data_IF_976437292193
#
_entry.id   IF_976437292193
#
_cell.length_a   1.000
_cell.length_b   1.000
_cell.length_c   1.000
_cell.angle_alpha   90.00
_cell.angle_beta   90.00
_cell.angle_gamma   90.00
#
_symmetry.space_group_name_H-M   'P 1'
#
loop_
_entity.id
_entity.type
_entity.pdbx_description
1 polymer ?
#
# COMPACT_ATOMS: atom_id res chain seq x y z
N UNK A 1 28.45 19.82 -38.83
CA UNK A 1 27.99 18.99 -38.39
C UNK A 1 26.53 19.67 -37.88
N UNK A 2 25.37 18.85 -38.63
CA UNK A 2 24.23 19.51 -38.34
C UNK A 2 23.33 18.83 -37.05
N UNK A 3 22.47 19.52 -36.48
CA UNK A 3 22.38 19.83 -34.93
C UNK A 3 20.87 18.98 -35.62
N UNK A 4 20.32 17.86 -34.96
CA UNK A 4 19.05 17.32 -35.61
C UNK A 4 18.54 17.32 -35.00
N UNK A 5 18.38 17.41 -33.22
CA UNK A 5 17.51 17.73 -32.54
C UNK A 5 17.55 18.65 -30.95
N UNK A 6 16.53 19.31 -30.28
CA UNK A 6 17.29 19.98 -29.26
C UNK A 6 16.31 18.62 -28.04
N UNK A 7 17.65 18.77 -26.99
CA UNK A 7 17.56 17.97 -25.75
C UNK A 7 16.11 18.51 -25.13
N UNK A 8 14.81 17.91 -24.95
CA UNK A 8 13.43 18.64 -24.09
C UNK A 8 13.99 18.85 -22.70
N UNK A 9 14.98 18.31 -22.09
CA UNK A 9 15.19 18.61 -20.94
C UNK A 9 16.02 19.85 -20.51
N UNK A 10 16.99 19.68 -20.86
CA UNK A 10 18.17 21.30 -20.91
C UNK A 10 18.71 21.85 -22.11
N UNK A 11 17.40 21.60 -23.46
CA UNK A 11 17.39 22.41 -24.31
C UNK A 11 18.99 22.21 -25.10
N UNK A 12 20.16 21.63 -24.43
CA UNK A 12 21.35 20.92 -25.79
C UNK A 12 20.62 20.71 -26.82
N UNK A 13 21.94 21.00 -27.89
CA UNK A 13 21.73 20.31 -29.55
C UNK A 13 22.44 18.98 -29.50
N UNK A 14 21.80 18.13 -29.56
CA UNK A 14 21.70 16.59 -30.23
C UNK A 14 22.12 16.55 -31.74
N UNK A 15 23.57 15.61 -31.60
CA UNK A 15 23.89 15.01 -32.81
C UNK A 15 23.40 14.12 -32.89
N UNK A 16 22.77 13.42 -34.11
CA UNK A 16 22.25 12.28 -34.55
C UNK A 16 22.50 10.40 -33.89
N UNK A 17 23.74 10.93 -33.42
CA UNK A 17 24.42 9.81 -32.98
C UNK A 17 23.91 9.91 -31.34
N UNK A 18 23.72 11.03 -30.82
CA UNK A 18 23.90 11.33 -29.28
C UNK A 18 22.21 11.25 -29.07
N UNK A 19 21.37 11.38 -29.61
CA UNK A 19 19.86 11.12 -29.72
C UNK A 19 18.98 9.39 -29.11
N UNK A 20 18.74 9.85 -27.51
CA UNK A 20 18.08 8.30 -27.73
C UNK A 20 16.56 9.03 -27.62
N UNK A 21 15.82 8.29 -28.55
CA UNK A 21 14.26 8.92 -28.73
C UNK A 21 13.82 8.28 -27.61
N UNK A 22 12.84 8.77 -26.87
CA UNK A 22 12.39 7.71 -25.42
C UNK A 22 10.56 8.45 -25.93
N UNK A 23 9.50 7.25 -26.31
CA UNK A 23 8.39 8.39 -25.99
C UNK A 23 8.34 9.37 -27.18
N UNK A 24 8.58 9.63 -28.03
CA UNK A 24 8.69 10.38 -28.87
C UNK A 24 9.47 11.84 -28.73
N UNK A 25 9.79 12.05 -26.95
CA UNK A 25 11.08 13.11 -27.59
C UNK A 25 12.07 12.72 -26.87
N UNK A 26 12.96 13.91 -27.33
CA UNK A 26 14.71 13.15 -27.50
C UNK A 26 15.32 13.92 -26.03
N UNK A 27 15.89 12.76 -25.93
CA UNK A 27 17.11 13.08 -24.43
C UNK A 27 18.36 13.12 -24.83
N UNK A 28 19.15 13.95 -23.93
CA UNK A 28 20.70 13.64 -23.89
C UNK A 28 21.04 12.50 -22.79
N UNK A 29 21.77 11.85 -23.22
CA UNK A 29 22.15 10.82 -22.61
C UNK A 29 21.93 10.62 -20.88
N UNK A 30 22.95 11.94 -20.40
CA UNK A 30 22.56 12.21 -18.83
C UNK A 30 21.35 12.54 -18.35
N UNK A 31 20.96 13.05 -18.97
CA UNK A 31 18.92 13.61 -19.31
C UNK A 31 18.15 12.21 -19.05
N UNK A 32 18.55 11.41 -20.24
CA UNK A 32 18.02 10.01 -20.14
C UNK A 32 18.41 9.27 -18.84
N UNK A 33 19.19 8.93 -18.70
CA UNK A 33 19.71 8.00 -17.68
C UNK A 33 19.02 8.77 -16.06
N UNK A 34 19.18 9.75 -16.01
CA UNK A 34 18.47 10.96 -14.30
C UNK A 34 16.83 10.71 -15.08
N UNK A 35 16.13 10.71 -16.00
CA UNK A 35 15.16 10.30 -15.98
C UNK A 35 14.80 9.14 -15.85
N UNK A 36 15.32 8.13 -16.54
CA UNK A 36 15.37 6.68 -15.92
C UNK A 36 15.20 6.20 -14.59
N UNK A 37 16.10 6.92 -14.27
CA UNK A 37 16.26 7.01 -12.84
C UNK A 37 15.01 7.24 -11.88
N UNK A 38 14.17 8.47 -12.61
CA UNK A 38 13.16 9.13 -12.14
C UNK A 38 11.82 7.96 -11.90
N UNK A 39 11.93 7.64 -13.40
CA UNK A 39 10.37 6.76 -13.78
C UNK A 39 10.37 5.35 -13.51
N UNK A 40 12.01 5.17 -12.99
CA UNK A 40 12.38 3.52 -12.67
C UNK A 40 10.69 2.93 -11.83
N UNK A 41 10.31 1.91 -12.10
CA UNK A 41 8.92 1.63 -10.95
C UNK A 41 9.43 1.06 -9.98
N UNK A 42 8.78 1.80 -8.97
CA UNK A 42 9.14 2.04 -7.34
C UNK A 42 8.63 0.53 -6.98
N UNK A 43 9.75 -0.38 -6.90
CA UNK A 43 9.86 -1.91 -6.37
C UNK A 43 9.08 -1.81 -5.01
N UNK A 44 9.61 -0.23 -4.40
CA UNK A 44 9.23 -0.45 -3.22
C UNK A 44 7.65 -0.01 -2.45
N UNK A 45 7.00 0.46 -3.22
CA UNK A 45 5.63 0.77 -3.27
C UNK A 45 4.77 -0.01 -3.97
N UNK A 46 5.48 -0.52 -4.63
CA UNK A 46 4.64 -2.24 -5.06
C UNK A 46 4.67 -3.47 -3.72
N UNK A 47 5.46 -3.51 -3.24
CA UNK A 47 5.29 -4.31 -1.90
C UNK A 47 4.86 -3.52 -0.64
N UNK A 48 4.15 -2.02 -0.55
CA UNK A 48 3.72 -1.92 0.27
C UNK A 48 2.27 -1.70 -0.16
N UNK A 49 2.22 -1.50 -1.35
CA UNK A 49 0.23 -2.14 -1.83
C UNK A 49 -0.02 -3.27 -1.54
N UNK A 50 1.25 -4.67 -2.18
CA UNK A 50 1.17 -5.98 -1.70
C UNK A 50 0.46 -6.15 -0.63
N UNK A 51 1.67 -5.80 0.84
CA UNK A 51 1.24 -5.99 1.94
C UNK A 51 0.23 -5.38 2.65
N UNK A 52 -0.30 -4.06 2.23
CA UNK A 52 -1.65 -3.83 2.48
C UNK A 52 -2.91 -4.34 2.00
N UNK A 53 -2.94 -5.30 1.19
CA UNK A 53 -3.88 -6.15 -0.22
C UNK A 53 -4.01 -7.42 0.92
N UNK A 54 -2.60 -7.96 1.49
CA UNK A 54 -2.45 -9.20 2.34
C UNK A 54 -2.92 -8.82 3.77
N UNK A 55 -2.67 -7.83 4.50
CA UNK A 55 -3.59 -7.24 5.59
C UNK A 55 -4.81 -7.30 5.76
N UNK A 56 -5.74 -7.07 4.43
CA UNK A 56 -6.84 -6.51 4.49
C UNK A 56 -7.37 -7.84 4.28
N UNK A 57 -7.02 -9.09 3.12
CA UNK A 57 -7.25 -10.28 3.55
C UNK A 57 -7.14 -11.31 4.37
N UNK A 58 -6.12 -11.58 5.22
CA UNK A 58 -5.72 -11.82 6.18
C UNK A 58 -6.73 -11.25 7.46
N UNK A 59 -7.73 -9.83 7.25
CA UNK A 59 -8.23 -9.51 8.61
C UNK A 59 -9.86 -10.14 7.68
N UNK A 60 -10.11 -10.11 6.57
CA UNK A 60 -11.34 -10.74 6.22
C UNK A 60 -11.42 -12.01 6.45
N UNK A 61 -10.42 -12.79 5.94
CA UNK A 61 -10.87 -14.35 6.60
C UNK A 61 -11.53 -14.95 7.55
N UNK A 62 -11.13 -14.33 8.78
CA UNK A 62 -11.68 -14.76 10.22
C UNK A 62 -13.40 -14.25 10.20
N UNK A 63 -13.71 -13.16 9.34
CA UNK A 63 -14.68 -12.77 9.01
C UNK A 63 -15.53 -13.62 8.15
N UNK A 64 -15.50 -14.10 7.52
CA UNK A 64 -15.50 -15.66 6.43
C UNK A 64 -16.12 -16.80 7.08
N UNK A 65 -14.87 -17.16 8.02
CA UNK A 65 -15.07 -18.00 8.90
C UNK A 65 -15.88 -18.18 10.00
N UNK A 66 -15.86 -16.95 10.67
CA UNK A 66 -17.03 -16.22 11.67
C UNK A 66 -18.75 -16.98 11.28
N UNK A 67 -18.86 -15.96 9.65
CA UNK A 67 -19.94 -16.54 9.18
C UNK A 67 -20.61 -17.65 8.43
N UNK A 68 -19.50 -18.47 8.35
CA UNK A 68 -19.65 -20.19 8.05
C UNK A 68 -20.07 -20.48 9.32
N UNK A 69 -19.28 -20.54 10.68
CA UNK A 69 -19.44 -21.26 12.25
C UNK A 69 -20.86 -20.68 12.56
N UNK A 70 -21.00 -19.82 12.47
CA UNK A 70 -22.25 -19.32 13.17
C UNK A 70 -23.71 -20.21 13.03
N UNK A 71 -23.78 -20.59 11.48
CA UNK A 71 -24.40 -21.69 11.31
C UNK A 71 -24.77 -22.67 11.55
N UNK A 72 -23.54 -22.86 12.39
CA UNK A 72 -23.51 -24.58 12.76
C UNK A 72 -23.47 -24.89 14.52
N UNK A 73 -23.90 -23.98 15.24
CA UNK A 73 -24.07 -23.82 16.57
C UNK A 73 -23.58 -24.65 17.41
N UNK A 74 -22.04 -24.51 17.44
CA UNK A 74 -20.76 -25.19 17.80
C UNK A 74 -19.77 -24.15 18.56
N UNK A 75 -20.70 -24.01 19.94
CA UNK A 75 -19.72 -22.95 20.73
C UNK A 75 -18.57 -23.09 21.44
N UNK A 76 -17.51 -24.38 21.23
CA UNK A 76 -16.14 -24.63 21.61
C UNK A 76 -15.12 -24.21 20.32
N UNK A 77 -15.31 -23.50 19.41
CA UNK A 77 -14.74 -22.86 18.78
C UNK A 77 -14.15 -21.31 18.85
N UNK A 78 -14.41 -20.68 19.61
CA UNK A 78 -14.58 -19.26 20.31
C UNK A 78 -13.36 -19.09 21.17
N UNK A 79 -12.71 -19.57 21.81
CA UNK A 79 -11.02 -19.52 22.26
C UNK A 79 -10.03 -19.70 21.05
N UNK A 80 -10.02 -20.49 20.46
CA UNK A 80 -9.16 -20.89 19.10
C UNK A 80 -9.05 -19.52 18.15
N UNK A 81 -10.89 -18.86 18.03
CA UNK A 81 -11.30 -17.81 17.06
C UNK A 81 -10.65 -16.60 17.44
N UNK A 82 -10.54 -16.04 19.05
CA UNK A 82 -9.94 -15.31 20.06
C UNK A 82 -8.87 -15.03 19.89
N UNK A 83 -7.97 -16.46 20.21
CA UNK A 83 -6.53 -15.71 19.83
C UNK A 83 -5.93 -15.83 18.25
N UNK A 84 -7.06 -16.51 17.35
CA UNK A 84 -6.70 -16.19 15.76
C UNK A 84 -6.74 -14.36 15.49
N UNK A 85 -7.83 -13.84 16.45
CA UNK A 85 -8.15 -12.18 16.28
C UNK A 85 -7.11 -11.56 17.08
N UNK A 86 -6.47 -12.06 17.86
CA UNK A 86 -5.56 -11.11 18.72
C UNK A 86 -4.29 -11.41 17.61
N UNK A 87 -3.90 -12.25 17.00
CA UNK A 87 -2.55 -12.77 16.40
C UNK A 87 -2.80 -11.38 15.26
N UNK A 88 -4.22 -11.57 14.77
CA UNK A 88 -4.70 -10.74 13.23
C UNK A 88 -4.67 -9.00 13.72
N UNK A 89 -5.07 -8.95 14.71
CA UNK A 89 -4.85 -7.44 15.39
C UNK A 89 -3.32 -7.24 15.29
N UNK A 90 -2.78 -7.99 16.07
CA UNK A 90 -1.41 -7.32 16.18
C UNK A 90 -0.99 -7.44 14.53
N UNK A 91 -0.92 -8.30 13.80
CA UNK A 91 -0.07 -8.61 12.34
C UNK A 91 -0.88 -7.26 11.71
N UNK A 92 -2.03 -6.97 11.41
CA UNK A 92 -2.69 -5.89 10.94
C UNK A 92 -2.01 -3.97 11.55
N UNK A 93 -2.56 -4.40 13.07
CA UNK A 93 -1.56 -3.14 14.08
C UNK A 93 -0.17 -2.84 13.47
N UNK A 94 0.81 -4.13 13.10
CA UNK A 94 1.98 -3.73 12.87
C UNK A 94 1.96 -3.16 11.46
N UNK A 95 1.39 -3.97 10.54
CA UNK A 95 1.60 -3.33 9.38
C UNK A 95 1.03 -1.73 9.25
N UNK A 96 -0.10 -1.60 9.68
CA UNK A 96 -0.35 -0.07 9.94
C UNK A 96 0.58 0.59 9.95
N UNK A 97 1.08 0.77 11.36
CA UNK A 97 2.13 1.40 12.06
C UNK A 97 3.15 1.70 11.24
N UNK A 98 4.00 0.32 10.99
CA UNK A 98 5.30 0.31 9.56
C UNK A 98 4.90 1.11 8.56
N UNK A 99 3.96 0.54 7.89
CA UNK A 99 3.41 1.48 6.56
C UNK A 99 3.62 2.80 6.94
N UNK A 100 2.87 3.89 7.75
CA UNK A 100 2.60 4.59 8.30
C UNK A 100 4.10 5.24 8.65
N UNK A 101 5.36 4.64 9.38
CA UNK A 101 6.26 4.87 10.23
C UNK A 101 7.32 5.17 8.81
N UNK A 102 7.31 3.81 7.98
CA UNK A 102 8.00 4.04 6.40
C UNK A 102 7.60 4.96 5.19
N UNK A 103 6.30 5.41 5.32
CA UNK A 103 5.94 6.52 4.55
C UNK A 103 6.31 7.76 5.28
N UNK A 104 5.84 7.92 6.35
CA UNK A 104 6.63 9.25 7.19
C UNK A 104 8.13 9.56 7.02
N UNK A 105 8.76 8.65 6.60
CA UNK A 105 10.49 8.81 6.52
C UNK A 105 11.10 9.27 5.32
N UNK A 106 9.89 8.53 3.72
CA UNK A 106 10.12 8.80 2.59
C UNK A 106 9.45 10.41 2.21
N UNK A 107 8.01 10.76 2.70
CA UNK A 107 7.71 12.04 2.51
C UNK A 107 8.60 12.76 3.05
N UNK A 108 9.38 12.66 3.75
CA UNK A 108 10.05 13.53 4.63
C UNK A 108 11.46 13.99 3.53
N UNK A 109 11.94 13.03 2.42
CA UNK A 109 12.90 13.02 1.54
C UNK A 109 12.90 13.51 0.33
N UNK A 110 11.25 13.13 -0.22
CA UNK A 110 11.15 13.38 -1.34
C UNK A 110 9.67 14.30 -1.73
N UNK A 111 9.57 15.67 -1.62
CA UNK A 111 8.34 16.28 -1.87
C UNK A 111 8.22 16.34 -3.14
N UNK A 112 7.70 15.79 -4.05
CA UNK A 112 7.45 15.72 -5.86
C UNK A 112 6.38 15.49 -6.06
N UNK A 113 5.93 16.44 -6.81
CA UNK A 113 3.89 16.23 -7.13
C UNK A 113 3.64 14.89 -8.02
N UNK A 114 4.04 14.21 -7.98
CA UNK A 114 3.43 12.73 -8.36
C UNK A 114 2.40 12.37 -7.67
N UNK A 115 2.17 12.44 -6.49
CA UNK A 115 2.09 11.55 -5.28
C UNK A 115 0.36 11.44 -4.94
N UNK A 116 -0.13 12.89 -5.57
CA UNK A 116 -1.85 12.85 -5.03
C UNK A 116 -2.49 11.79 -5.38
N UNK A 117 -2.46 11.06 -6.81
CA UNK A 117 -3.34 9.17 -6.73
C UNK A 117 -3.00 8.25 -5.41
N UNK A 118 -2.12 8.55 -5.51
CA UNK A 118 -1.22 7.38 -4.45
C UNK A 118 -1.23 7.35 -3.15
N UNK A 119 -1.33 9.03 -2.82
CA UNK A 119 -1.49 9.28 -1.48
C UNK A 119 -3.12 9.22 -1.38
N UNK A 120 -3.88 9.33 -2.14
CA UNK A 120 -5.32 8.98 -1.96
C UNK A 120 -5.71 7.25 -1.54
N UNK A 121 -5.22 6.46 -2.42
CA UNK A 121 -5.31 5.22 -2.26
C UNK A 121 -4.84 4.58 -0.93
N UNK A 122 -3.86 5.54 -0.36
CA UNK A 122 -3.09 4.72 0.62
C UNK A 122 -4.53 5.23 1.98
N UNK A 123 -4.32 6.53 1.48
CA UNK A 123 -5.56 7.09 2.87
C UNK A 123 -6.70 6.62 2.81
N UNK A 124 -7.58 5.92 1.60
CA UNK A 124 -8.69 4.96 1.56
C UNK A 124 -8.25 3.50 1.89
N UNK A 125 -6.89 2.85 1.40
CA UNK A 125 -6.79 1.67 2.39
C UNK A 125 -6.79 1.19 3.61
N UNK A 126 -6.11 2.64 4.26
CA UNK A 126 -5.91 3.09 5.63
C UNK A 126 -7.34 3.17 6.77
N UNK A 127 -8.12 3.93 5.73
CA UNK A 127 -9.43 3.99 6.79
C UNK A 127 -10.81 2.83 6.36
N UNK A 128 -10.29 1.95 5.34
CA UNK A 128 -11.00 0.80 4.88
C UNK A 128 -10.08 -0.08 6.51
N UNK A 129 -8.81 -0.42 6.76
CA UNK A 129 -8.74 -0.95 7.84
C UNK A 129 -8.85 -0.63 9.00
N UNK A 130 -8.91 0.46 9.29
CA UNK A 130 -9.54 1.57 10.27
C UNK A 130 -11.03 0.71 10.44
N UNK A 131 -12.14 0.96 10.02
CA UNK A 131 -13.41 0.58 9.85
C UNK A 131 -13.53 -0.55 9.90
N UNK A 132 -12.86 -1.62 9.18
CA UNK A 132 -12.41 -2.81 9.45
C UNK A 132 -12.46 -3.47 11.10
N UNK A 133 -11.40 -2.86 11.64
CA UNK A 133 -10.51 -2.44 13.16
C UNK A 133 -12.06 -2.34 14.29
N UNK A 134 -12.50 -1.44 13.38
CA UNK A 134 -13.68 -1.03 14.72
C UNK A 134 -14.81 -1.72 14.61
N UNK A 135 -15.13 -2.41 13.29
CA UNK A 135 -16.17 -3.22 13.36
C UNK A 135 -16.36 -4.31 14.56
N UNK A 136 -14.62 -5.06 14.27
CA UNK A 136 -14.05 -5.87 14.65
C UNK A 136 -13.94 -5.97 16.30
N UNK A 137 -13.99 -4.68 16.59
CA UNK A 137 -13.75 -4.67 18.11
C UNK A 137 -15.21 -4.65 18.92
N UNK A 138 -16.03 -3.74 18.14
CA UNK A 138 -17.62 -4.18 18.28
C UNK A 138 -18.09 -5.10 18.11
N UNK A 139 -17.48 -6.24 17.72
CA UNK A 139 -18.28 -7.81 17.33
C UNK A 139 -17.41 -8.47 18.53
N UNK A 140 -16.39 -7.65 19.31
CA UNK A 140 -15.72 -8.52 20.16
C UNK A 140 -16.14 -8.22 21.51
N UNK A 141 -16.25 -7.13 21.46
CA UNK A 141 -17.45 -6.66 22.80
C UNK A 141 -18.36 -6.85 23.27
N UNK A 142 -19.41 -7.02 22.16
CA UNK A 142 -20.88 -7.87 21.82
C UNK A 142 -20.60 -9.21 22.66
N UNK A 143 -19.68 -9.70 22.15
CA UNK A 143 -19.89 -11.24 22.32
C UNK A 143 -19.16 -11.37 23.68
N UNK A 144 -18.44 -10.32 24.46
CA UNK A 144 -17.90 -10.76 25.81
C UNK A 144 -18.84 -10.30 26.59
N UNK A 145 -19.82 -9.52 26.37
CA UNK A 145 -20.69 -9.07 27.25
C UNK A 145 -22.22 -9.61 27.16
N UNK A 146 -22.12 -10.46 25.80
CA UNK A 146 -23.05 -11.72 26.26
C UNK A 146 -22.80 -12.86 26.54
N UNK A 147 -21.05 -13.22 26.81
CA UNK A 147 -21.37 -14.38 27.64
C UNK A 147 -20.96 -13.87 29.39
N UNK A 148 -20.69 -12.73 29.77
CA UNK A 148 -20.94 -12.02 31.07
C UNK A 148 -22.60 -11.87 31.97
N UNK A 149 -23.49 -12.08 31.14
CA UNK A 149 -24.69 -11.91 31.19
C UNK A 149 -25.54 -13.35 31.25
N UNK A 150 -24.68 -14.75 30.94
CA UNK A 150 -25.11 -16.01 31.10
C UNK A 150 -24.27 -16.72 31.88
#
# INVERSE_FOLDING_TARGET
>A
MAAVALCTRCGGFLCGACTEVLEEAAYCEPCAERRWQDTRPWREGRGLLVANVLGLLFLSAPLVQLSWTLELGRLSGVEAMLMLLGWTLVAGGGGVAFSTWKLSRHTRERALRRWVGQARALRVLSALILLCLAFWVVIAVRVLVFRQGL
#
